data_IF_122513289300
#
_entry.id   IF_122513289300
#
_cell.length_a   1.000
_cell.length_b   1.000
_cell.length_c   1.000
_cell.angle_alpha   90.00
_cell.angle_beta   90.00
_cell.angle_gamma   90.00
#
_symmetry.space_group_name_H-M   'P 1'
#
loop_
_entity.id
_entity.type
_entity.pdbx_description
1 polymer ?
#
# COMPACT_ATOMS: atom_id res chain seq x y z
N UNK A 1 17.06 11.87 -9.88
CA UNK A 1 17.95 10.40 -10.84
C UNK A 1 16.39 10.20 -11.62
N UNK A 2 15.58 9.91 -10.68
CA UNK A 2 14.41 9.33 -11.17
C UNK A 2 13.30 10.42 -12.63
N UNK A 3 14.04 11.36 -12.51
CA UNK A 3 13.24 12.57 -13.36
C UNK A 3 13.82 12.01 -14.73
N UNK A 4 14.83 11.44 -15.05
CA UNK A 4 15.08 11.21 -16.19
C UNK A 4 14.91 9.68 -16.45
N UNK A 5 13.94 8.96 -15.31
CA UNK A 5 13.59 7.50 -16.00
C UNK A 5 12.37 7.13 -16.91
N UNK A 6 11.99 8.40 -17.54
CA UNK A 6 10.81 8.09 -18.07
C UNK A 6 9.88 9.16 -17.18
N UNK A 7 9.40 10.12 -18.37
CA UNK A 7 8.23 11.36 -17.99
C UNK A 7 7.04 11.16 -18.92
N UNK A 8 6.20 11.62 -18.07
CA UNK A 8 4.66 12.28 -18.84
C UNK A 8 5.06 13.17 -19.91
N UNK A 9 4.58 13.30 -20.97
CA UNK A 9 4.34 14.37 -21.76
C UNK A 9 3.79 15.83 -21.76
N UNK A 10 3.07 16.08 -20.32
CA UNK A 10 2.64 17.33 -20.14
C UNK A 10 3.54 17.64 -19.06
N UNK A 11 3.76 17.36 -17.54
CA UNK A 11 4.81 17.79 -16.76
C UNK A 11 5.61 17.54 -16.39
N UNK A 12 6.58 16.57 -17.40
CA UNK A 12 7.26 16.03 -17.48
C UNK A 12 7.81 15.12 -16.24
N UNK A 13 6.79 14.49 -15.40
CA UNK A 13 7.21 14.54 -14.44
C UNK A 13 7.83 12.60 -14.43
N UNK A 14 8.36 11.67 -13.72
CA UNK A 14 9.19 10.41 -13.93
C UNK A 14 7.42 9.84 -13.55
N UNK A 15 7.15 8.66 -14.96
CA UNK A 15 6.19 8.16 -15.67
C UNK A 15 6.50 6.75 -16.07
N UNK A 16 5.53 6.25 -16.34
CA UNK A 16 5.50 4.63 -16.36
C UNK A 16 6.97 4.08 -16.33
N UNK A 17 7.67 3.67 -14.83
CA UNK A 17 8.89 3.28 -14.00
C UNK A 17 8.14 1.78 -13.69
N UNK A 18 9.24 1.20 -13.81
CA UNK A 18 8.65 -0.49 -12.56
C UNK A 18 9.73 -0.52 -12.05
N UNK A 19 9.66 -0.69 -10.90
CA UNK A 19 10.41 -0.86 -9.83
C UNK A 19 10.28 -2.42 -9.10
N UNK A 20 11.11 -3.30 -9.91
CA UNK A 20 10.86 -4.34 -9.52
C UNK A 20 11.66 -5.43 -8.41
N UNK A 21 11.29 -5.89 -7.91
CA UNK A 21 12.08 -6.60 -6.24
C UNK A 21 13.40 -6.16 -6.33
N UNK A 22 12.95 -4.81 -5.49
CA UNK A 22 13.85 -4.18 -4.51
C UNK A 22 13.73 -4.42 -3.47
N UNK A 23 14.77 -4.03 -2.57
CA UNK A 23 14.20 -3.93 -0.71
C UNK A 23 15.25 -2.68 -0.54
N UNK A 24 14.30 -2.28 0.14
CA UNK A 24 14.53 -0.69 0.70
C UNK A 24 14.61 -0.62 2.38
N UNK A 25 15.35 -0.37 3.03
CA UNK A 25 16.18 -0.78 4.36
C UNK A 25 16.72 0.53 5.24
N UNK A 26 16.47 0.55 6.33
CA UNK A 26 17.53 0.88 7.09
C UNK A 26 17.37 2.70 6.79
N UNK A 27 16.54 3.36 6.23
CA UNK A 27 16.78 4.93 5.92
C UNK A 27 16.52 5.64 7.00
N UNK A 28 17.21 6.48 6.81
CA UNK A 28 17.25 8.01 7.62
C UNK A 28 17.55 8.69 7.94
N UNK A 29 16.76 10.00 8.23
CA UNK A 29 17.41 11.27 8.02
C UNK A 29 17.43 12.00 10.01
N UNK A 30 17.93 13.21 10.15
CA UNK A 30 18.22 14.08 11.41
C UNK A 30 16.74 13.83 11.79
N UNK A 31 15.75 13.98 11.24
CA UNK A 31 14.37 14.41 12.15
C UNK A 31 13.41 13.41 12.11
N UNK A 32 13.79 12.06 11.31
CA UNK A 32 13.22 10.96 11.12
C UNK A 32 11.64 11.32 10.18
N UNK A 33 11.53 12.42 9.88
CA UNK A 33 10.67 12.55 9.02
C UNK A 33 10.22 12.56 7.12
N UNK A 34 11.26 12.12 6.58
CA UNK A 34 11.26 12.26 5.08
C UNK A 34 12.09 10.71 4.81
N UNK A 35 12.56 10.27 5.49
CA UNK A 35 13.44 8.72 5.27
C UNK A 35 12.51 7.86 5.13
N UNK A 36 11.71 7.45 3.89
CA UNK A 36 10.62 6.59 3.42
C UNK A 36 11.87 5.64 2.59
N UNK A 37 10.61 4.29 2.78
CA UNK A 37 11.45 3.38 2.01
C UNK A 37 11.40 3.59 0.32
N UNK A 38 10.05 3.80 0.37
CA UNK A 38 10.34 4.05 -1.15
C UNK A 38 9.03 5.58 -1.30
N UNK A 39 9.55 6.53 -2.05
CA UNK A 39 9.12 7.81 -1.88
C UNK A 39 8.61 8.09 -3.50
N UNK A 40 7.18 7.72 -3.91
CA UNK A 40 6.86 8.69 -5.35
C UNK A 40 5.48 9.38 -5.07
N UNK A 41 6.63 10.58 -4.64
CA UNK A 41 5.65 11.72 -4.48
C UNK A 41 5.94 13.05 -4.89
N UNK A 42 4.72 14.10 -4.86
CA UNK A 42 4.72 15.41 -5.38
C UNK A 42 4.64 16.00 -6.79
N UNK A 43 5.84 15.20 -7.43
CA UNK A 43 5.54 15.36 -9.06
C UNK A 43 5.77 14.02 -9.73
N UNK A 44 4.96 13.07 -9.79
CA UNK A 44 4.86 11.94 -9.76
C UNK A 44 3.80 11.65 -11.45
N UNK A 45 4.14 11.23 -12.24
CA UNK A 45 3.61 11.13 -13.16
C UNK A 45 2.87 9.61 -13.33
N UNK A 46 2.39 9.01 -14.66
CA UNK A 46 1.32 8.43 -14.74
C UNK A 46 1.77 6.21 -15.05
N UNK A 47 1.73 6.00 -14.25
CA UNK A 47 1.73 4.88 -14.79
C UNK A 47 3.45 3.89 -13.72
N UNK A 48 3.81 4.61 -12.91
CA UNK A 48 4.57 3.64 -11.93
C UNK A 48 4.06 2.74 -11.62
N UNK A 49 4.68 1.44 -11.47
CA UNK A 49 4.76 0.55 -10.54
C UNK A 49 5.76 -0.03 -9.49
N UNK A 50 5.23 -0.27 -8.49
CA UNK A 50 6.33 -1.03 -7.85
C UNK A 50 5.71 -2.62 -7.59
N UNK A 51 6.94 -3.60 -8.12
CA UNK A 51 5.92 -4.91 -7.81
C UNK A 51 7.83 -5.66 -6.64
N UNK A 52 6.77 -6.53 -5.97
CA UNK A 52 8.03 -7.51 -5.78
C UNK A 52 9.43 -6.77 -4.44
N UNK A 53 8.35 -5.73 -4.49
CA UNK A 53 9.30 -4.89 -3.32
C UNK A 53 9.44 -5.10 -2.02
N UNK A 54 10.35 -4.91 -1.00
CA UNK A 54 10.38 -4.69 0.61
C UNK A 54 10.55 -3.52 0.90
N UNK A 55 9.76 -2.49 1.87
CA UNK A 55 10.38 -1.90 2.69
C UNK A 55 10.25 -1.88 4.33
N UNK A 56 11.56 -1.80 5.26
CA UNK A 56 11.12 -2.42 6.51
C UNK A 56 12.41 -1.49 7.53
N UNK A 57 11.83 -1.00 8.44
CA UNK A 57 13.30 -0.76 9.16
C UNK A 57 13.83 0.88 8.68
N UNK A 58 12.70 1.29 8.14
CA UNK A 58 12.67 2.70 7.51
C UNK A 58 12.22 4.06 8.60
N UNK A 59 13.31 5.33 8.63
CA UNK A 59 12.76 6.14 9.73
C UNK A 59 11.34 6.78 9.36
N UNK A 60 10.45 6.79 8.54
CA UNK A 60 9.35 7.15 7.99
C UNK A 60 8.49 6.31 7.69
N UNK A 61 8.22 6.32 6.65
CA UNK A 61 7.14 5.13 5.88
C UNK A 61 7.88 4.17 5.14
N UNK A 62 7.02 2.76 4.73
CA UNK A 62 7.49 2.18 3.94
C UNK A 62 7.44 2.74 2.62
N UNK A 63 5.91 3.13 2.28
CA UNK A 63 5.88 3.97 0.98
C UNK A 63 5.30 5.19 1.27
N UNK A 64 5.64 6.03 0.66
CA UNK A 64 4.84 7.20 0.76
C UNK A 64 4.67 7.85 -0.61
N UNK A 65 3.14 8.17 -1.25
CA UNK A 65 2.93 8.57 -2.26
C UNK A 65 2.29 9.88 -1.94
N UNK A 66 2.77 11.02 -1.21
CA UNK A 66 2.40 12.37 -0.67
C UNK A 66 1.97 13.15 -1.88
N UNK A 67 0.93 13.60 -1.75
CA UNK A 67 0.38 15.18 -2.84
C UNK A 67 0.03 15.99 -2.02
N UNK A 68 0.38 17.08 -2.43
CA UNK A 68 0.16 18.44 -1.72
C UNK A 68 -0.89 19.49 -2.53
N UNK A 69 -1.42 20.38 -2.21
CA UNK A 69 -2.58 20.93 -2.91
C UNK A 69 -1.35 21.80 -3.17
N UNK A 70 -0.58 22.27 -3.29
CA UNK A 70 0.28 23.20 -3.87
C UNK A 70 0.83 22.83 -5.01
N UNK A 71 1.48 21.52 -5.58
CA UNK A 71 1.92 20.59 -6.87
C UNK A 71 0.30 20.13 -7.37
N UNK A 72 -0.73 19.61 -6.63
CA UNK A 72 -1.72 19.06 -7.64
C UNK A 72 -1.88 17.93 -7.20
N UNK A 73 -2.98 17.11 -7.45
CA UNK A 73 -2.15 15.42 -7.92
C UNK A 73 -1.74 15.07 -8.75
N UNK A 74 -0.88 13.57 -8.26
CA UNK A 74 0.32 12.72 -8.43
C UNK A 74 -0.29 11.57 -9.76
N UNK A 75 0.07 11.12 -10.32
CA UNK A 75 -0.31 9.98 -11.25
C UNK A 75 -0.66 8.81 -10.44
N UNK A 76 -1.35 7.93 -11.28
CA UNK A 76 -2.14 6.56 -10.07
C UNK A 76 -0.46 5.78 -10.47
N UNK A 77 -0.25 5.20 -9.37
CA UNK A 77 0.85 4.58 -8.42
C UNK A 77 0.61 3.47 -8.41
N UNK A 78 0.76 2.00 -9.41
CA UNK A 78 0.72 0.99 -8.38
C UNK A 78 1.59 0.13 -7.64
N UNK A 79 0.96 -0.53 -6.74
CA UNK A 79 2.21 -1.10 -5.56
C UNK A 79 1.21 -2.50 -5.31
N UNK A 80 1.87 -3.28 -5.92
CA UNK A 80 1.77 -4.63 -5.80
C UNK A 80 2.95 -5.77 -5.35
N UNK A 81 2.38 -6.60 -4.86
CA UNK A 81 3.52 -8.19 -4.46
C UNK A 81 4.48 -7.08 -3.29
N UNK A 82 4.12 -6.65 -2.70
CA UNK A 82 5.18 -6.13 -1.82
C UNK A 82 4.97 -6.05 -0.05
N UNK A 83 5.76 -6.22 0.38
CA UNK A 83 5.73 -6.21 2.32
C UNK A 83 6.39 -4.95 2.47
N UNK A 84 5.62 -4.49 3.48
CA UNK A 84 6.03 -3.61 4.22
C UNK A 84 5.98 -3.66 5.83
N UNK A 85 7.50 -3.55 6.48
CA UNK A 85 7.43 -3.87 7.94
C UNK A 85 8.19 -2.98 8.91
N UNK A 86 7.66 -2.77 9.79
CA UNK A 86 8.80 -2.51 10.87
C UNK A 86 9.32 -1.09 10.28
N UNK A 87 8.57 -0.23 9.32
CA UNK A 87 8.70 1.04 9.06
C UNK A 87 7.76 2.34 10.85
N UNK A 88 9.04 3.23 10.82
CA UNK A 88 8.80 4.28 11.75
C UNK A 88 10.30 3.46 12.96
N UNK A 89 10.60 2.88 12.88
CA UNK A 89 11.41 2.09 13.89
C UNK A 89 13.03 2.16 12.64
N UNK A 90 14.08 2.51 13.86
CA UNK A 90 15.86 2.21 12.86
C UNK A 90 16.17 1.56 13.85
N UNK A 91 17.55 0.62 13.43
CA UNK A 91 18.36 -0.34 14.30
C UNK A 91 19.20 0.79 15.06
N UNK A 92 19.75 0.65 16.42
CA UNK A 92 20.98 1.68 16.80
C UNK A 92 22.22 0.53 16.19
N UNK A 93 23.15 0.88 16.88
CA UNK A 93 24.50 0.04 16.63
C UNK A 93 24.57 -1.58 16.94
N UNK A 94 23.95 -1.82 17.80
CA UNK A 94 23.65 -3.00 18.63
C UNK A 94 22.67 -3.62 18.14
N UNK A 95 21.93 -3.36 17.30
CA UNK A 95 20.83 -3.88 16.77
C UNK A 95 19.46 -3.64 17.30
N UNK A 96 19.46 -3.11 18.56
CA UNK A 96 17.71 -2.60 18.65
C UNK A 96 16.96 -1.65 18.45
N UNK A 97 15.82 -1.77 18.70
CA UNK A 97 14.74 -0.65 17.90
C UNK A 97 14.64 0.37 18.40
N UNK A 98 14.98 1.60 18.15
CA UNK A 98 14.55 2.55 17.97
C UNK A 98 13.10 3.31 17.28
N UNK A 99 12.55 3.67 18.04
CA UNK A 99 11.52 4.78 17.61
C UNK A 99 11.98 6.13 16.88
N UNK A 100 11.29 5.98 15.70
CA UNK A 100 11.34 6.98 14.87
C UNK A 100 10.44 8.07 14.36
N UNK A 101 10.12 8.32 12.88
CA UNK A 101 9.23 8.61 11.89
C UNK A 101 7.63 8.60 12.55
N UNK A 102 6.70 8.42 11.77
CA UNK A 102 5.46 7.97 11.42
C UNK A 102 4.79 6.71 11.29
N UNK A 103 5.72 5.87 10.38
CA UNK A 103 5.99 4.37 10.18
C UNK A 103 4.82 3.95 9.85
N UNK A 104 3.88 4.50 8.63
CA UNK A 104 3.04 3.52 8.26
C UNK A 104 3.85 2.41 7.00
N UNK A 105 2.83 1.47 6.87
CA UNK A 105 3.59 0.62 6.08
C UNK A 105 3.01 0.81 4.66
N UNK A 106 2.24 1.54 3.67
CA UNK A 106 1.65 1.71 2.68
C UNK A 106 0.63 3.38 3.09
N UNK A 107 1.67 4.46 2.67
CA UNK A 107 0.82 5.67 3.03
C UNK A 107 0.33 6.26 1.65
N UNK A 108 -0.80 6.35 1.40
CA UNK A 108 -1.09 5.93 0.06
C UNK A 108 -1.87 7.55 -0.42
N UNK A 109 -1.36 8.41 -0.27
CA UNK A 109 -1.55 9.98 -0.62
C UNK A 109 -1.49 11.13 0.53
N UNK A 110 -1.78 12.13 0.22
CA UNK A 110 -1.91 13.29 0.91
C UNK A 110 -2.87 14.59 0.89
N UNK A 111 -3.32 15.09 1.95
CA UNK A 111 -3.60 16.99 1.87
C UNK A 111 -4.80 16.74 1.01
N UNK A 112 -5.55 15.16 1.20
CA UNK A 112 -7.01 15.04 0.49
C UNK A 112 -7.08 15.23 -1.17
N UNK A 113 -5.86 15.12 -1.28
CA UNK A 113 -5.73 15.27 -3.07
C UNK A 113 -5.94 13.70 -3.53
N UNK A 114 -6.93 13.75 -4.84
CA UNK A 114 -7.16 12.09 -5.46
C UNK A 114 -5.50 11.80 -6.08
N UNK A 115 -5.86 10.41 -6.06
CA UNK A 115 -4.90 10.13 -6.78
C UNK A 115 -5.06 8.70 -7.01
N UNK A 116 -5.97 7.76 -6.92
CA UNK A 116 -6.69 6.76 -7.09
C UNK A 116 -5.68 5.30 -7.19
N UNK A 117 -4.40 5.36 -6.48
CA UNK A 117 -3.82 4.85 -6.40
C UNK A 117 -4.05 3.44 -5.87
N UNK A 118 -2.79 2.41 -6.31
CA UNK A 118 -3.77 0.85 -6.29
C UNK A 118 -2.31 0.31 -5.39
N UNK A 119 -3.28 -0.65 -4.46
CA UNK A 119 -2.56 -1.47 -3.62
C UNK A 119 -2.85 -3.08 -4.28
N UNK A 120 -2.03 -3.96 -4.45
CA UNK A 120 -2.46 -5.32 -4.41
C UNK A 120 -1.99 -6.04 -4.01
N UNK A 121 -2.17 -7.19 -3.63
CA UNK A 121 -1.69 -8.36 -3.18
C UNK A 121 -0.05 -8.17 -2.34
N UNK A 122 -0.65 -6.97 -1.48
CA UNK A 122 0.15 -6.77 -0.59
C UNK A 122 0.40 -7.44 0.87
N UNK A 123 1.55 -7.28 1.83
CA UNK A 123 1.36 -7.69 3.15
C UNK A 123 2.34 -6.06 3.81
N UNK A 124 1.38 -5.59 4.83
CA UNK A 124 1.86 -5.06 6.14
C UNK A 124 1.85 -5.37 7.04
N UNK A 125 2.81 -5.69 7.87
CA UNK A 125 2.62 -5.90 9.42
C UNK A 125 3.52 -4.97 10.19
N UNK A 126 3.05 -5.37 11.41
CA UNK A 126 4.21 -4.85 12.81
C UNK A 126 5.06 -3.22 12.35
N UNK A 127 4.43 -2.65 11.57
CA UNK A 127 4.97 -1.54 11.36
C UNK A 127 3.67 -0.30 12.32
N UNK A 128 5.17 1.12 12.95
CA UNK A 128 4.62 1.47 14.02
C UNK A 128 3.38 2.41 14.16
N UNK A 129 2.88 2.30 12.85
CA UNK A 129 1.22 3.23 12.92
C UNK A 129 0.87 2.52 12.38
N UNK A 130 -0.02 3.01 10.70
CA UNK A 130 -0.36 2.00 10.34
C UNK A 130 -0.17 1.09 9.15
N UNK A 131 -0.87 0.24 8.69
CA UNK A 131 -0.33 -0.94 7.85
C UNK A 131 -0.77 -0.02 6.58
N UNK A 132 -2.37 -0.14 5.82
CA UNK A 132 -2.56 0.85 4.70
C UNK A 132 -3.23 2.10 5.43
N UNK A 133 -2.54 3.66 4.66
CA UNK A 133 -2.80 4.44 5.13
C UNK A 133 -3.68 5.02 3.91
N UNK A 134 -4.55 5.66 3.65
CA UNK A 134 -5.33 6.49 2.77
C UNK A 134 -4.62 8.07 2.95
N UNK A 135 -4.22 7.82 4.09
CA UNK A 135 -3.47 9.37 4.26
C UNK A 135 -4.38 10.86 3.80
N UNK A 136 -5.36 10.73 4.03
CA UNK A 136 -6.41 11.62 3.29
C UNK A 136 -6.82 11.97 1.69
N UNK A 137 -5.67 10.85 0.99
CA UNK A 137 -6.39 10.62 0.06
C UNK A 137 -7.62 9.97 -0.36
N UNK A 138 -8.83 10.47 -0.73
CA UNK A 138 -10.07 9.88 -0.68
C UNK A 138 -9.98 8.64 -1.93
N UNK A 139 -9.67 8.09 -2.87
CA UNK A 139 -10.14 7.49 -3.61
C UNK A 139 -8.99 6.08 -4.05
N UNK A 140 -8.23 5.33 -2.92
CA UNK A 140 -7.19 4.77 -2.98
C UNK A 140 -8.37 3.68 -3.39
N UNK A 141 -7.57 2.32 -3.90
CA UNK A 141 -7.90 0.67 -4.28
C UNK A 141 -7.17 -0.01 -3.43
N UNK A 142 -7.74 -0.86 -2.77
CA UNK A 142 -6.83 -1.71 -2.13
C UNK A 142 -7.54 -3.21 -2.64
N UNK A 143 -6.81 -4.13 -3.15
CA UNK A 143 -7.41 -5.92 -3.12
C UNK A 143 -6.39 -6.58 -2.86
N UNK A 144 -6.79 -7.55 -2.28
CA UNK A 144 -6.59 -8.88 -1.98
C UNK A 144 -5.10 -8.62 -1.00
N UNK A 145 -5.21 -7.94 -0.27
CA UNK A 145 -3.67 -7.89 0.77
C UNK A 145 -4.28 -8.32 1.80
N UNK A 146 -2.93 -8.44 2.65
CA UNK A 146 -3.09 -8.93 4.25
C UNK A 146 -2.19 -8.02 5.03
N UNK A 147 -2.94 -7.75 6.22
CA UNK A 147 -2.48 -6.72 7.55
C UNK A 147 -2.16 -7.39 9.03
N UNK A 148 -1.27 -7.05 9.16
CA UNK A 148 -1.28 -8.20 10.77
C UNK A 148 -0.17 -7.09 11.62
N UNK A 149 -1.38 -6.92 12.75
CA UNK A 149 -0.32 -6.30 14.14
C UNK A 149 0.51 -5.16 13.91
N UNK A 150 -0.23 -4.21 13.23
CA UNK A 150 0.68 -2.28 12.94
C UNK A 150 -0.31 -1.37 14.06
N UNK A 151 0.60 -0.94 14.68
CA UNK A 151 0.49 -0.69 16.39
C UNK A 151 -0.75 0.00 16.20
N UNK A 152 -1.25 0.94 15.43
CA UNK A 152 -2.39 1.39 15.26
C UNK A 152 -3.68 1.09 14.60
N UNK A 153 -3.60 1.63 13.05
CA UNK A 153 -4.69 0.44 12.80
C UNK A 153 -3.97 -0.05 11.59
N UNK A 154 -4.53 -1.40 11.09
CA UNK A 154 -4.24 -2.76 10.22
C UNK A 154 -4.28 -1.83 8.43
N UNK A 155 -6.03 -0.82 8.28
CA UNK A 155 -6.37 -0.48 7.73
C UNK A 155 -7.01 0.79 7.64
N UNK A 156 -6.85 1.78 7.34
CA UNK A 156 -7.06 3.65 7.44
C UNK A 156 -8.03 4.14 6.05
N UNK A 157 -9.30 4.33 5.80
CA UNK A 157 -9.47 4.59 4.61
C UNK A 157 -10.35 5.90 5.17
N UNK A 158 -9.92 6.79 5.00
CA UNK A 158 -10.43 8.46 5.42
C UNK A 158 -10.08 9.23 4.86
N UNK A 159 -10.51 10.90 5.03
CA UNK A 159 -10.24 12.44 4.73
C UNK A 159 -10.19 13.08 5.64
N UNK A 160 -9.33 13.98 5.11
CA UNK A 160 -9.07 15.15 5.97
C UNK A 160 -9.99 16.53 6.08
N UNK A 161 -10.87 16.62 4.74
CA UNK A 161 -11.60 17.72 4.52
C UNK A 161 -12.75 16.97 4.11
N UNK A 162 -13.72 17.71 3.42
CA UNK A 162 -15.23 17.66 2.93
C UNK A 162 -15.26 16.77 1.52
N UNK A 163 -14.18 16.35 1.04
CA UNK A 163 -14.47 15.67 -0.12
C UNK A 163 -14.60 14.51 -0.23
N UNK A 164 -15.80 14.08 -1.59
CA UNK A 164 -16.32 13.01 -1.19
C UNK A 164 -15.40 11.99 -1.59
N UNK A 165 -15.52 10.77 -0.96
CA UNK A 165 -15.14 9.40 -0.81
C UNK A 165 -15.15 8.89 -2.15
N UNK A 166 -14.04 7.74 -2.54
CA UNK A 166 -14.53 6.92 -3.52
C UNK A 166 -13.61 5.85 -3.86
N UNK A 167 -13.63 5.43 -2.45
CA UNK A 167 -12.75 4.31 -1.81
C UNK A 167 -13.19 2.90 -2.70
N UNK A 168 -11.84 2.00 -3.17
CA UNK A 168 -12.60 0.66 -3.59
C UNK A 168 -11.88 0.00 -2.65
N UNK A 169 -12.30 -1.54 -2.49
CA UNK A 169 -11.42 -2.09 -1.45
C UNK A 169 -12.20 -3.56 -1.78
N UNK A 170 -11.46 -4.92 -2.23
CA UNK A 170 -11.55 -6.52 -2.44
C UNK A 170 -10.73 -7.24 -1.53
N UNK A 171 -11.44 -8.37 -1.05
CA UNK A 171 -10.30 -9.05 -1.22
C UNK A 171 -9.11 -8.56 0.55
N UNK A 172 -9.45 -7.92 0.90
CA UNK A 172 -8.14 -7.53 2.73
C UNK A 172 -8.95 -8.22 3.58
N UNK A 173 -7.29 -8.64 4.21
CA UNK A 173 -7.33 -9.40 5.14
C UNK A 173 -6.95 -8.54 6.22
N UNK A 174 -7.33 -8.30 6.86
CA UNK A 174 -6.83 -7.52 8.16
C UNK A 174 -6.97 -8.43 9.47
N UNK A 175 -6.26 -8.51 10.01
CA UNK A 175 -6.03 -9.76 11.35
C UNK A 175 -5.16 -9.06 12.29
N UNK A 176 -5.78 -9.06 13.63
CA UNK A 176 -5.13 -8.89 14.81
C UNK A 176 -4.84 -9.62 15.76
N UNK A 177 -3.97 -9.97 16.87
CA UNK A 177 -4.43 -10.80 18.12
C UNK A 177 -3.74 -9.84 19.48
N UNK A 178 -3.24 -8.67 19.55
CA UNK A 178 -3.02 -8.21 20.74
C UNK A 178 -3.09 -6.94 20.70
N UNK A 179 -2.80 -6.34 19.57
CA UNK A 179 -4.06 -4.88 19.32
C UNK A 179 -5.14 -4.93 19.13
N UNK A 180 -5.79 -4.18 20.07
CA UNK A 180 -7.52 -4.01 19.89
C UNK A 180 -8.03 -2.82 19.78
N UNK A 181 -7.47 -1.94 18.90
CA UNK A 181 -7.64 -1.20 18.13
C UNK A 181 -8.84 -1.67 17.01
N UNK A 182 -9.74 -0.83 16.45
CA UNK A 182 -10.54 -1.01 15.27
C UNK A 182 -10.07 -0.30 14.14
N UNK A 183 -10.77 -0.89 12.84
CA UNK A 183 -9.98 -0.02 11.76
C UNK A 183 -10.96 1.10 11.63
N UNK A 184 -9.84 2.11 10.94
CA UNK A 184 -10.24 3.90 10.88
C UNK A 184 -11.20 3.53 9.30
N UNK A 185 -12.30 4.27 9.36
CA UNK A 185 -13.28 4.18 8.40
C UNK A 185 -13.74 5.79 8.19
N UNK A 186 -13.87 6.70 7.36
CA UNK A 186 -14.09 7.81 7.38
C UNK A 186 -14.78 7.88 5.83
N UNK A 187 -15.98 7.59 5.38
CA UNK A 187 -16.92 7.76 4.23
C UNK A 187 -17.38 9.04 3.94
N UNK A 188 -17.29 9.58 3.01
CA UNK A 188 -17.99 11.38 2.81
C UNK A 188 -18.66 11.08 1.48
N UNK A 189 -19.97 12.17 1.46
CA UNK A 189 -20.44 11.84 0.09
C UNK A 189 -21.47 10.75 0.07
N UNK A 190 -21.59 10.47 -1.37
CA UNK A 190 -22.22 9.58 -1.22
C UNK A 190 -21.64 7.93 -1.44
N UNK A 191 -20.37 7.63 -1.31
CA UNK A 191 -19.70 6.83 -1.16
C UNK A 191 -20.78 5.33 -0.45
N UNK A 192 -20.85 4.70 -1.06
CA UNK A 192 -21.36 3.30 -0.23
C UNK A 192 -20.68 2.45 0.34
N UNK A 193 -21.08 2.35 1.50
CA UNK A 193 -20.11 1.59 3.30
C UNK A 193 -19.70 0.31 2.42
N UNK A 194 -20.38 -0.87 1.37
CA UNK A 194 -20.57 -1.95 0.51
C UNK A 194 -19.66 -2.21 -0.21
N UNK A 195 -18.71 -0.63 -1.03
CA UNK A 195 -17.74 -0.26 -1.52
C UNK A 195 -16.33 -0.55 -0.91
N UNK A 196 -16.69 -0.54 0.86
CA UNK A 196 -15.57 -0.96 1.45
C UNK A 196 -14.95 -2.14 1.73
N UNK A 197 -16.48 -2.03 2.67
CA UNK A 197 -17.05 -3.54 3.95
C UNK A 197 -17.47 -4.55 3.24
N UNK A 198 -17.42 -4.85 2.05
CA UNK A 198 -18.22 -6.51 1.59
C UNK A 198 -17.70 -7.18 1.69
N UNK A 199 -18.23 -8.44 1.49
CA UNK A 199 -18.15 -9.75 1.89
C UNK A 199 -17.20 -10.71 1.57
N UNK A 200 -15.94 -9.95 0.95
CA UNK A 200 -14.76 -10.15 0.84
C UNK A 200 -13.79 -9.89 1.66
N UNK A 201 -14.65 -8.63 2.25
CA UNK A 201 -13.30 -7.62 2.83
C UNK A 201 -13.56 -8.13 4.80
N UNK A 202 -12.49 -8.61 5.53
CA UNK A 202 -12.30 -8.87 6.69
C UNK A 202 -11.61 -7.85 7.71
N UNK A 203 -12.18 -7.11 7.95
CA UNK A 203 -11.40 -5.87 9.00
C UNK A 203 -12.08 -6.20 10.50
N UNK A 204 -11.08 -5.70 11.58
CA UNK A 204 -10.71 -6.04 12.74
C UNK A 204 -11.76 -5.07 13.28
N UNK A 205 -12.29 -5.82 13.96
CA UNK A 205 -13.57 -4.59 14.71
C UNK A 205 -13.21 -4.24 16.21
N UNK A 206 -12.25 -4.18 16.91
CA UNK A 206 -11.79 -4.56 18.11
C UNK A 206 -11.80 -5.01 19.07
N UNK A 207 -12.32 -6.57 18.62
CA UNK A 207 -12.39 -7.81 19.40
C UNK A 207 -12.30 -8.94 17.83
N UNK A 208 -12.16 -8.83 16.73
CA UNK A 208 -12.14 -10.10 15.72
C UNK A 208 -12.09 -9.66 14.43
N UNK A 209 -11.64 -10.28 13.59
CA UNK A 209 -12.07 -9.95 12.30
C UNK A 209 -12.83 -10.51 11.31
N UNK A 210 -13.81 -9.85 10.90
CA UNK A 210 -14.79 -10.03 10.47
C UNK A 210 -15.43 -9.41 9.18
N UNK A 211 -16.19 -9.89 7.79
CA UNK A 211 -16.89 -9.23 7.21
C UNK A 211 -17.68 -9.03 7.35
N UNK A 212 -19.05 -8.10 6.35
CA UNK A 212 -20.04 -8.22 6.56
C UNK A 212 -21.41 -8.59 6.37
N UNK A 213 -21.12 -10.15 6.58
CA UNK A 213 -21.97 -11.02 6.59
C UNK A 213 -21.84 -11.85 7.97
N UNK A 214 -20.77 -10.97 8.68
CA UNK A 214 -20.44 -11.55 9.99
C UNK A 214 -19.76 -13.19 10.34
N UNK A 215 -18.85 -13.39 8.96
CA UNK A 215 -17.78 -14.40 9.13
C UNK A 215 -16.64 -14.25 9.56
N UNK A 216 -16.17 -14.57 10.42
CA UNK A 216 -14.92 -14.49 11.02
C UNK A 216 -14.07 -14.76 10.39
N UNK A 217 -12.87 -14.42 10.04
CA UNK A 217 -10.83 -14.84 10.23
C UNK A 217 -10.58 -15.71 11.33
N UNK A 218 -9.68 -16.12 11.31
CA UNK A 218 -8.99 -17.09 12.34
C UNK A 218 -8.12 -17.60 11.89
N UNK A 219 -7.09 -17.81 13.17
CA UNK A 219 -5.60 -18.08 13.21
C UNK A 219 -5.03 -19.33 12.20
N UNK A 220 -6.29 -19.93 11.94
CA UNK A 220 -5.78 -21.34 11.53
C UNK A 220 -5.99 -20.88 9.59
N UNK A 221 -6.35 -19.51 9.57
CA UNK A 221 -6.58 -19.24 8.02
C UNK A 221 -4.81 -19.06 7.53
N UNK A 222 -3.67 -18.91 8.43
CA UNK A 222 -2.85 -18.79 8.11
C UNK A 222 -1.54 -19.64 8.89
N UNK A 223 -0.26 -20.35 7.74
CA UNK A 223 0.43 -20.89 7.84
C UNK A 223 1.12 -20.59 9.49
N UNK A 224 1.73 -19.17 9.31
CA UNK A 224 1.97 -19.01 10.52
C UNK A 224 1.52 -17.69 11.04
N UNK A 225 1.55 -17.25 12.34
CA UNK A 225 1.94 -16.29 12.94
C UNK A 225 2.71 -15.48 13.79
N UNK A 226 4.03 -16.37 13.73
CA UNK A 226 5.06 -15.97 14.29
C UNK A 226 5.85 -14.81 13.83
N UNK A 227 5.46 -13.35 14.57
CA UNK A 227 6.10 -12.31 13.85
C UNK A 227 7.51 -12.66 14.39
N UNK A 228 8.13 -12.92 15.68
CA UNK A 228 9.15 -13.27 16.41
C UNK A 228 10.28 -13.58 15.12
N UNK A 229 9.69 -15.03 14.63
CA UNK A 229 10.45 -15.85 13.60
C UNK A 229 10.65 -15.16 12.23
N UNK A 230 9.50 -14.32 11.71
CA UNK A 230 9.34 -13.13 10.47
C UNK A 230 10.54 -11.96 10.95
N UNK A 231 10.53 -11.37 11.82
CA UNK A 231 11.37 -10.30 11.90
C UNK A 231 13.05 -10.89 12.25
N UNK A 232 13.24 -12.05 12.42
CA UNK A 232 14.75 -12.52 12.29
C UNK A 232 15.53 -12.54 11.03
N UNK A 233 16.56 -12.37 11.36
CA UNK A 233 17.57 -12.56 9.76
C UNK A 233 17.01 -13.68 9.46
N UNK A 234 17.15 -13.95 8.17
CA UNK A 234 16.50 -14.98 7.00
C UNK A 234 15.08 -14.96 7.42
N UNK A 235 14.40 -14.77 8.23
CA UNK A 235 12.88 -14.37 8.10
C UNK A 235 11.92 -13.78 7.11
N UNK A 236 12.07 -13.08 6.27
CA UNK A 236 11.56 -13.10 5.12
C UNK A 236 12.81 -12.75 4.12
N UNK A 237 13.13 -13.72 3.12
CA UNK A 237 13.64 -13.57 2.21
C UNK A 237 13.42 -13.35 0.71
N UNK A 238 14.56 -13.64 -0.48
CA UNK A 238 13.71 -13.81 -1.58
C UNK A 238 14.33 -15.19 -1.93
N UNK A 239 13.43 -15.54 -3.28
CA UNK A 239 13.60 -16.55 -3.87
C UNK A 239 15.03 -16.16 -4.96
N UNK A 240 15.64 -17.13 -5.78
CA UNK A 240 16.27 -17.51 -6.53
C UNK A 240 15.49 -16.40 -7.40
N UNK A 241 14.16 -16.24 -7.88
CA UNK A 241 13.73 -15.20 -9.09
C UNK A 241 13.95 -13.94 -8.67
N UNK A 242 13.97 -13.26 -7.29
CA UNK A 242 14.00 -12.16 -6.90
C UNK A 242 12.21 -12.03 -6.30
N UNK A 243 11.49 -13.01 -6.29
CA UNK A 243 9.97 -13.14 -5.71
C UNK A 243 10.17 -13.18 -4.05
N UNK A 244 9.54 -12.65 -3.15
CA UNK A 244 9.51 -12.83 -1.72
C UNK A 244 8.87 -13.91 -1.48
N UNK A 245 9.98 -14.79 -0.45
CA UNK A 245 9.71 -15.70 0.34
C UNK A 245 9.28 -15.03 1.49
N UNK A 246 7.99 -15.42 1.79
CA UNK A 246 7.58 -14.97 3.54
C UNK A 246 7.70 -16.36 4.58
N UNK A 247 8.24 -17.39 4.18
CA UNK A 247 9.05 -18.64 4.92
C UNK A 247 7.51 -18.89 5.92
N UNK A 248 6.34 -18.97 5.23
CA UNK A 248 5.24 -19.13 6.03
C UNK A 248 4.55 -18.53 7.00
N UNK A 249 5.22 -17.44 7.05
CA UNK A 249 4.31 -16.30 7.50
C UNK A 249 3.49 -15.54 7.23
N UNK A 250 2.21 -15.17 7.86
CA UNK A 250 0.95 -14.64 6.94
C UNK A 250 0.92 -15.69 5.68
N UNK A 251 1.27 -16.55 4.96
CA UNK A 251 0.77 -17.74 4.24
C UNK A 251 -0.14 -18.17 4.33
N UNK A 252 -0.88 -17.94 3.41
CA UNK A 252 -2.57 -18.27 3.65
C UNK A 252 -2.76 -19.97 3.73
N UNK A 253 -3.64 -20.43 4.42
CA UNK A 253 -3.90 -22.08 3.97
C UNK A 253 -5.42 -21.85 2.75
N UNK A 254 -5.90 -22.90 2.70
CA UNK A 254 -6.84 -23.48 1.46
C UNK A 254 -8.28 -23.49 2.11
N UNK A 255 -8.53 -22.77 3.94
CA UNK A 255 -9.15 -22.62 4.17
C UNK A 255 -10.09 -20.74 3.95
N UNK A 256 -8.63 -20.27 3.47
CA UNK A 256 -9.26 -18.69 3.34
C UNK A 256 -9.67 -18.50 1.77
N UNK A 257 -10.56 -18.10 1.36
CA UNK A 257 -12.09 -17.91 0.59
C UNK A 257 -11.04 -17.20 -0.97
N UNK A 258 -11.15 -17.68 -1.96
CA UNK A 258 -10.41 -17.30 -3.35
C UNK A 258 -10.45 -15.55 -2.94
N UNK A 259 -9.74 -14.79 -3.71
CA UNK A 259 -9.58 -13.81 -3.76
C UNK A 259 -9.37 -12.76 -2.48
N UNK A 260 -9.34 -13.27 -1.21
CA UNK A 260 -9.17 -12.70 0.48
C UNK A 260 -7.71 -12.87 0.20
N UNK A 261 -6.91 -12.07 0.84
CA UNK A 261 -5.69 -11.84 1.47
C UNK A 261 -4.63 -11.91 0.38
N UNK A 262 -3.30 -11.41 0.95
CA UNK A 262 -2.38 -11.43 0.07
C UNK A 262 -2.04 -13.32 -0.37
N UNK A 263 -1.14 -13.47 -1.37
CA UNK A 263 -1.06 -14.76 -1.59
C UNK A 263 0.34 -14.53 -2.41
N UNK A 264 1.89 -14.64 -1.60
CA UNK A 264 3.24 -14.52 -1.86
C UNK A 264 3.73 -15.51 -2.34
N UNK A 265 3.45 -16.13 -2.03
CA UNK A 265 4.22 -17.83 -2.45
C UNK A 265 3.46 -18.27 -3.82
N UNK A 266 4.36 -18.80 -4.74
CA UNK A 266 3.99 -19.60 -5.94
C UNK A 266 3.81 -18.71 -7.48
N UNK A 267 4.40 -17.48 -6.46
CA UNK A 267 4.80 -15.99 -7.97
C UNK A 267 5.82 -16.76 -8.62
N UNK A 268 5.94 -16.08 -10.06
CA UNK A 268 7.06 -16.35 -10.32
C UNK A 268 7.28 -14.95 -11.66
N UNK A 269 8.66 -14.64 -11.07
CA UNK A 269 9.07 -12.80 -11.97
C UNK A 269 8.68 -12.79 -13.09
N UNK A 270 7.50 -13.66 -13.92
CA UNK A 270 7.20 -13.63 -15.37
C UNK A 270 5.80 -13.33 -14.94
N UNK A 271 4.73 -13.18 -14.01
CA UNK A 271 3.57 -12.38 -13.94
C UNK A 271 3.54 -11.46 -13.70
N UNK A 272 4.11 -10.65 -14.12
CA UNK A 272 3.92 -8.88 -14.29
C UNK A 272 3.21 -8.83 -15.90
N UNK A 273 1.70 -8.85 -15.30
CA UNK A 273 0.52 -8.16 -16.09
C UNK A 273 0.71 -6.71 -15.90
N UNK A 274 1.91 -5.98 -16.57
CA UNK A 274 1.31 -4.40 -16.53
C UNK A 274 0.33 -4.36 -17.40
N UNK A 275 -0.96 -4.46 -17.17
CA UNK A 275 -1.82 -3.55 -17.96
C UNK A 275 -2.04 -2.20 -17.99
N UNK A 276 -1.25 -1.65 -18.75
CA UNK A 276 -1.81 -0.36 -18.46
C UNK A 276 -3.10 0.51 -18.91
N UNK A 277 -3.85 0.49 -17.80
CA UNK A 277 -5.16 1.54 -18.49
C UNK A 277 -4.84 2.58 -19.46
N UNK A 278 -5.32 1.96 -21.05
CA UNK A 278 -5.13 2.85 -21.89
C UNK A 278 -5.82 3.94 -21.57
N UNK A 279 -5.30 5.22 -21.61
CA UNK A 279 -5.55 6.39 -21.69
C UNK A 279 -6.96 6.65 -22.18
N UNK A 280 -8.50 6.98 -21.52
CA UNK A 280 -9.17 7.01 -23.02
C UNK A 280 -9.03 8.56 -23.20
N UNK A 281 -8.97 8.70 -24.76
CA UNK A 281 -8.91 9.58 -25.61
C UNK A 281 -9.97 10.20 -25.42
N UNK A 282 -9.69 11.58 -24.95
CA UNK A 282 -10.47 12.63 -24.45
C UNK A 282 -10.85 13.27 -26.15
N UNK A 283 -11.81 12.79 -26.50
CA UNK A 283 -12.46 13.47 -27.61
C UNK A 283 -13.42 14.72 -27.48
N UNK A 284 -13.30 15.67 -26.63
CA UNK A 284 -13.29 16.77 -26.13
C UNK A 284 -12.17 18.11 -26.36
N UNK A 285 -11.62 17.63 -27.90
CA UNK A 285 -10.86 18.88 -28.88
C UNK A 285 -11.92 19.60 -29.55
N UNK A 286 -12.15 20.92 -29.40
CA UNK A 286 -13.26 21.48 -30.49
C UNK A 286 -11.72 21.97 -31.91
N UNK A 287 -12.10 21.29 -32.88
CA UNK A 287 -11.64 21.49 -33.97
C UNK A 287 -11.32 23.24 -34.48
N UNK A 288 -10.06 23.24 -34.43
CA UNK A 288 -9.69 24.72 -34.94
C UNK A 288 -9.96 25.06 -36.48
N UNK A 289 -10.79 25.45 -36.75
CA UNK A 289 -11.13 25.56 -38.27
C UNK A 289 -10.46 26.87 -38.05
N UNK A 290 -9.35 26.87 -38.83
CA UNK A 290 -8.43 28.64 -39.31
C UNK A 290 -8.84 28.19 -40.89
N UNK A 291 -9.75 28.55 -41.69
CA UNK A 291 -9.75 28.41 -43.13
C UNK A 291 -9.27 30.87 -43.27
N UNK A 292 -8.34 30.25 -43.06
CA UNK A 292 -7.82 31.80 -43.84
C UNK A 292 -8.03 32.05 -45.59
N UNK A 293 -8.97 33.11 -45.68
CA UNK A 293 -8.63 33.64 -46.51
C UNK A 293 -8.32 35.07 -46.43
#
# INVERSE_FOLDING_TARGET
>A
ISRYLGTDQFNQWPAHNTILNCSSYLNADKGYEDADGFAAKLTVGQGNVFDGCIAAYNADDGWDLFAKVQSGSIGVVTIQNCVAFKNGYILDENGREINAGNGNGFKMGGDSMPGAHVLKNSVAFANKAKGIDSNSCPDIKVYSSTTFENESYNVAFYTNTAVNTAFAADGILSYKVSNKVAEQFKLLGTQNAADVKGATNYYFNGSKSVNNNGKEATASWFKSLDTASALKDGGITRNADGTINMNGFLELTDEVPEGVGARMSGRTSGDITVTPDEPKQDDSKPENNNSND
#
